data_IF_182720111470
#
_entry.id   IF_182720111470
#
_cell.length_a   1.000
_cell.length_b   1.000
_cell.length_c   1.000
_cell.angle_alpha   90.00
_cell.angle_beta   90.00
_cell.angle_gamma   90.00
#
_symmetry.space_group_name_H-M   'P 1'
#
loop_
_entity.id
_entity.type
_entity.pdbx_description
1 polymer ?
#
# COMPACT_ATOMS: atom_id res chain seq x y z
N UNK A 1 18.77 14.60 -4.44
CA UNK A 1 17.96 14.01 -3.29
C UNK A 1 16.41 14.16 -3.44
N UNK A 2 15.78 14.68 -3.35
CA UNK A 2 14.22 15.45 -3.92
C UNK A 2 13.63 15.06 -4.95
N UNK A 3 14.19 14.81 -6.43
CA UNK A 3 13.82 14.19 -7.54
C UNK A 3 13.70 12.76 -7.54
N UNK A 4 14.93 12.25 -6.92
CA UNK A 4 15.16 10.53 -7.02
C UNK A 4 14.02 10.14 -5.78
N UNK A 5 14.10 10.92 -4.95
CA UNK A 5 12.93 10.39 -3.83
C UNK A 5 11.60 10.78 -4.42
N UNK A 6 10.48 11.69 -5.15
CA UNK A 6 9.93 11.76 -5.89
C UNK A 6 9.99 10.54 -6.95
N UNK A 7 10.31 10.09 -7.94
CA UNK A 7 10.37 8.78 -8.81
C UNK A 7 10.11 7.75 -8.16
N UNK A 8 11.46 7.36 -6.78
CA UNK A 8 10.97 6.35 -6.24
C UNK A 8 9.77 5.89 -5.78
N UNK A 9 8.81 7.38 -5.11
CA UNK A 9 7.37 7.00 -4.59
C UNK A 9 6.65 6.68 -6.01
N UNK A 10 6.84 7.75 -7.15
CA UNK A 10 6.25 7.24 -7.97
C UNK A 10 6.02 6.14 -8.37
N UNK A 11 7.44 4.99 -8.37
CA UNK A 11 7.13 3.74 -8.96
C UNK A 11 6.40 2.98 -7.40
N UNK A 12 6.79 3.25 -6.22
CA UNK A 12 5.87 2.89 -5.34
C UNK A 12 4.42 2.58 -5.76
N UNK A 13 3.68 4.35 -5.92
CA UNK A 13 2.37 4.58 -6.29
C UNK A 13 1.88 3.29 -7.66
N UNK A 14 2.61 3.27 -8.30
CA UNK A 14 2.39 2.66 -9.73
C UNK A 14 2.09 0.95 -9.25
N UNK A 15 3.33 0.24 -8.66
CA UNK A 15 2.97 -0.66 -8.00
C UNK A 15 2.30 -1.15 -7.16
N UNK A 16 1.87 -0.39 -6.23
CA UNK A 16 0.29 -0.60 -5.25
C UNK A 16 -1.08 -1.07 -6.11
N UNK A 17 -0.90 0.61 -7.37
CA UNK A 17 -2.00 0.84 -8.19
C UNK A 17 -2.24 -0.42 -9.18
N UNK A 18 -0.82 -1.04 -9.89
CA UNK A 18 -1.41 -2.69 -10.27
C UNK A 18 -1.70 -3.51 -9.56
N UNK A 19 -1.34 -3.72 -8.30
CA UNK A 19 -1.79 -4.77 -7.18
C UNK A 19 -3.21 -4.50 -7.16
N UNK A 20 -3.87 -3.55 -6.62
CA UNK A 20 -4.84 -3.03 -6.43
C UNK A 20 -5.81 -2.83 -7.41
N UNK A 21 -5.28 -2.88 -9.13
CA UNK A 21 -6.06 -3.79 -10.13
C UNK A 21 -6.07 -4.83 -10.49
N UNK A 22 -5.05 -5.54 -10.20
CA UNK A 22 -5.09 -6.65 -10.31
C UNK A 22 -6.29 -7.58 -9.75
N UNK A 23 -6.42 -7.26 -8.19
CA UNK A 23 -7.43 -7.43 -7.35
C UNK A 23 -8.64 -7.03 -7.70
N UNK A 24 -9.08 -6.11 -7.59
CA UNK A 24 -10.25 -5.06 -8.30
C UNK A 24 -10.76 -6.10 -8.99
N UNK A 25 -9.98 -6.18 -10.22
CA UNK A 25 -10.74 -6.99 -11.85
C UNK A 25 -10.30 -8.59 -11.31
N UNK A 26 -9.86 -9.39 -9.92
CA UNK A 26 -9.64 -10.77 -10.42
C UNK A 26 -11.37 -11.03 -10.38
N UNK A 27 -12.00 -12.30 -11.37
CA UNK A 27 -12.97 -13.11 -10.88
C UNK A 27 -13.20 -13.38 -9.16
N UNK A 28 -14.66 -13.05 -9.20
CA UNK A 28 -15.19 -13.65 -7.48
C UNK A 28 -15.19 -15.15 -7.12
N UNK A 29 -14.96 -15.64 -8.19
CA UNK A 29 -14.86 -17.13 -7.79
C UNK A 29 -13.13 -17.66 -7.14
N UNK A 30 -12.18 -16.52 -7.97
CA UNK A 30 -10.75 -17.11 -7.22
C UNK A 30 -10.75 -15.74 -6.58
N UNK A 31 -11.18 -14.52 -6.05
CA UNK A 31 -10.74 -13.53 -5.13
C UNK A 31 -10.21 -13.98 -4.18
N UNK A 32 -11.09 -14.92 -3.12
CA UNK A 32 -10.45 -15.21 -1.75
C UNK A 32 -8.88 -15.76 -2.14
N UNK A 33 -8.57 -16.60 -2.68
CA UNK A 33 -7.06 -17.51 -2.92
C UNK A 33 -6.33 -16.08 -3.78
N UNK A 34 -6.21 -14.85 -4.31
CA UNK A 34 -5.83 -13.97 -4.86
C UNK A 34 -5.29 -13.03 -3.37
N UNK A 35 -6.51 -13.09 -2.56
CA UNK A 35 -5.92 -12.25 -0.81
C UNK A 35 -5.30 -12.66 -0.31
N UNK A 36 -5.11 -14.38 -0.20
CA UNK A 36 -4.60 -15.01 0.66
C UNK A 36 -2.96 -14.79 0.17
N UNK A 37 -3.30 -15.41 -1.26
CA UNK A 37 -1.64 -14.89 -1.94
C UNK A 37 -1.29 -13.34 -1.45
N UNK A 38 -1.87 -12.49 -1.92
CA UNK A 38 -1.48 -11.40 -1.53
C UNK A 38 -1.16 -10.83 -0.30
N UNK A 39 -1.96 -11.51 0.78
CA UNK A 39 -2.14 -11.68 2.21
C UNK A 39 -0.65 -11.81 2.53
N UNK A 40 -0.06 -12.81 2.16
CA UNK A 40 1.18 -13.96 2.62
C UNK A 40 2.45 -13.11 1.82
N UNK A 41 2.76 -12.99 0.54
CA UNK A 41 3.11 -12.08 0.12
C UNK A 41 3.56 -10.76 0.64
N UNK A 42 2.71 -10.12 1.24
CA UNK A 42 2.99 -8.70 2.27
C UNK A 42 3.40 -9.09 3.88
N UNK A 43 3.33 -10.13 4.43
CA UNK A 43 3.58 -10.45 5.30
C UNK A 43 4.67 -10.51 5.96
N UNK A 44 5.54 -11.18 4.35
CA UNK A 44 6.86 -11.02 4.19
C UNK A 44 7.88 -9.97 3.99
N UNK A 45 7.34 -9.20 3.48
CA UNK A 45 8.26 -7.54 3.32
C UNK A 45 8.29 -7.33 4.37
N UNK A 46 9.67 -6.78 5.50
CA UNK A 46 10.50 -6.52 6.25
C UNK A 46 10.20 -4.94 6.87
N UNK A 47 9.63 -4.23 6.01
CA UNK A 47 9.38 -3.56 6.49
C UNK A 47 7.48 -2.88 5.69
N UNK A 48 6.90 -3.64 5.39
CA UNK A 48 5.67 -3.40 5.11
C UNK A 48 4.57 -3.74 6.36
N UNK A 49 3.78 -2.57 6.15
CA UNK A 49 3.20 -1.27 5.58
C UNK A 49 4.09 -0.37 6.77
N UNK A 50 4.91 -0.79 7.05
CA UNK A 50 5.56 0.98 7.97
C UNK A 50 6.03 1.84 6.92
N UNK A 51 6.56 1.07 5.95
CA UNK A 51 7.45 2.73 5.19
C UNK A 51 6.16 2.86 4.50
N UNK A 52 5.07 2.56 4.13
CA UNK A 52 3.71 3.34 3.70
C UNK A 52 3.48 4.65 4.42
N UNK A 53 3.41 4.10 6.43
CA UNK A 53 2.83 5.44 6.89
C UNK A 53 3.81 6.37 6.66
N UNK A 54 5.27 5.99 7.10
CA UNK A 54 6.31 6.92 7.15
C UNK A 54 6.27 8.05 6.08
N UNK A 55 6.56 9.07 6.86
CA UNK A 55 6.79 10.75 6.63
C UNK A 55 7.96 11.45 7.10
N UNK A 56 8.80 11.84 5.67
CA UNK A 56 9.66 12.63 5.76
C UNK A 56 8.95 13.85 6.07
N UNK A 57 8.92 14.44 6.83
CA UNK A 57 8.55 15.95 6.81
C UNK A 57 8.95 16.97 6.67
N UNK A 58 10.31 16.54 6.64
CA UNK A 58 11.36 17.39 6.32
C UNK A 58 11.48 17.74 5.14
N UNK A 59 11.16 16.92 4.52
CA UNK A 59 10.92 17.05 2.70
C UNK A 59 9.96 17.58 1.82
N UNK A 60 8.86 18.24 2.48
CA UNK A 60 8.35 19.08 2.31
C UNK A 60 8.27 20.19 2.16
N UNK A 61 9.50 21.19 2.00
CA UNK A 61 9.60 22.00 2.11
C UNK A 61 10.83 22.04 1.46
N UNK A 62 11.04 23.73 0.68
CA UNK A 62 11.91 23.71 -0.80
C UNK A 62 11.32 23.02 -1.98
N UNK A 63 12.45 23.05 -2.75
CA UNK A 63 12.04 22.85 -4.44
C UNK A 63 11.60 21.61 -4.51
N UNK A 64 10.12 21.29 -5.10
CA UNK A 64 9.42 19.96 -4.90
C UNK A 64 8.43 19.80 -4.17
N UNK A 65 9.04 20.54 -2.78
CA UNK A 65 8.30 20.07 -1.58
C UNK A 65 6.86 19.97 -1.75
N UNK A 66 5.98 20.52 -2.06
CA UNK A 66 4.60 20.32 -2.86
C UNK A 66 4.09 19.27 -3.49
N UNK A 67 4.77 19.05 -4.42
CA UNK A 67 4.95 17.63 -5.18
C UNK A 67 4.80 16.38 -4.42
N UNK A 68 6.20 16.35 -3.64
CA UNK A 68 6.82 14.94 -2.78
C UNK A 68 5.32 15.02 -1.26
N UNK A 69 4.52 16.33 -1.28
CA UNK A 69 3.51 16.25 -0.65
C UNK A 69 2.32 15.49 -0.92
N UNK A 70 1.97 15.91 -2.31
CA UNK A 70 1.23 15.60 -2.93
C UNK A 70 0.97 13.93 -3.50
N UNK A 71 2.90 13.79 -3.78
CA UNK A 71 2.91 12.21 -4.21
C UNK A 71 3.19 10.96 -2.83
N UNK A 72 3.23 11.72 -1.50
CA UNK A 72 3.16 10.65 -0.53
C UNK A 72 1.63 10.59 -0.65
N UNK A 73 0.64 11.47 -0.59
CA UNK A 73 -0.45 11.63 0.09
C UNK A 73 -1.12 10.68 -1.12
N UNK A 74 -1.27 10.65 -2.89
CA UNK A 74 -1.14 9.42 -3.10
C UNK A 74 -0.74 8.26 -3.16
N UNK A 75 0.02 7.93 -2.37
CA UNK A 75 0.86 6.97 -2.19
C UNK A 75 0.31 6.15 -1.08
N UNK A 76 -0.28 6.83 0.11
CA UNK A 76 -0.93 7.02 1.15
C UNK A 76 -2.52 6.17 0.65
N UNK A 77 -2.90 7.41 -0.05
CA UNK A 77 -4.06 6.86 -0.73
C UNK A 77 -4.32 5.44 -0.91
N UNK A 78 -3.65 5.90 -1.75
CA UNK A 78 -3.85 4.12 -3.30
C UNK A 78 -3.68 2.80 -1.76
N UNK A 79 -2.65 2.68 -1.13
CA UNK A 79 -2.43 1.79 -0.25
C UNK A 79 -3.79 1.67 1.04
N UNK A 80 -4.53 2.49 1.38
CA UNK A 80 -5.72 2.78 1.83
C UNK A 80 -6.66 1.53 0.80
N UNK A 81 -6.59 2.09 -0.43
CA UNK A 81 -8.11 1.55 -1.12
C UNK A 81 -7.42 0.32 -1.50
N UNK A 82 -6.52 -0.24 -1.59
CA UNK A 82 -5.78 -1.43 -1.36
C UNK A 82 -6.19 -2.69 -0.84
N UNK A 83 -5.86 -1.68 0.66
CA UNK A 83 -6.07 -2.51 2.13
C UNK A 83 -7.64 -3.09 2.03
N UNK A 84 -8.54 -1.59 2.16
CA UNK A 84 -9.50 -1.66 2.03
C UNK A 84 -10.41 -2.74 1.63
N UNK A 85 -9.85 -3.08 -0.16
CA UNK A 85 -10.58 -4.04 -1.17
C UNK A 85 -10.27 -4.99 -0.79
N UNK A 86 -8.92 -5.62 0.11
CA UNK A 86 -8.84 -6.91 0.51
C UNK A 86 -9.50 -6.98 1.60
N UNK A 87 -9.68 -6.62 2.35
CA UNK A 87 -10.46 -6.40 3.73
C UNK A 87 -12.45 -6.89 3.59
N UNK A 88 -12.39 -5.67 2.53
CA UNK A 88 -13.75 -6.06 2.52
C UNK A 88 -14.47 -7.58 1.34
N UNK A 89 -13.54 -7.92 1.00
CA UNK A 89 -13.37 -9.31 0.07
C UNK A 89 -12.89 -10.44 0.63
N UNK A 90 -12.59 -9.71 1.99
CA UNK A 90 -12.18 -11.56 2.92
C UNK A 90 -13.23 -12.00 3.68
N UNK A 91 -14.06 -12.51 3.24
CA UNK A 91 -15.31 -13.31 3.72
C UNK A 91 -14.92 -14.09 4.81
N UNK A 92 -15.44 -14.20 6.13
CA UNK A 92 -15.48 -14.66 7.02
C UNK A 92 -14.02 -15.17 7.40
N UNK A 93 -12.73 -14.57 6.79
CA UNK A 93 -10.92 -15.22 6.56
C UNK A 93 -10.43 -14.56 7.64
N UNK A 94 -10.89 -12.87 8.18
CA UNK A 94 -10.10 -12.29 8.73
C UNK A 94 -9.67 -12.63 10.12
N UNK A 95 -8.33 -13.56 10.21
CA UNK A 95 -7.96 -13.65 11.50
C UNK A 95 -7.33 -12.77 11.96
N UNK A 96 -6.99 -12.78 13.56
CA UNK A 96 -6.97 -11.92 14.22
C UNK A 96 -5.10 -11.81 14.42
N UNK A 97 -4.70 -12.44 14.13
CA UNK A 97 -3.47 -12.41 13.06
C UNK A 97 -3.08 -11.10 12.29
N UNK A 98 -4.32 -10.96 11.16
CA UNK A 98 -3.96 -10.16 10.27
C UNK A 98 -3.89 -8.57 11.07
N UNK A 99 -4.17 -8.09 12.08
CA UNK A 99 -3.96 -6.63 12.55
C UNK A 99 -2.33 -6.53 12.87
N UNK A 100 -1.61 -7.41 12.78
CA UNK A 100 -0.17 -6.96 12.99
C UNK A 100 0.51 -6.77 11.99
N UNK A 101 -0.02 -6.77 10.49
CA UNK A 101 -0.07 -6.07 9.46
C UNK A 101 -0.06 -4.45 9.67
N UNK A 102 -1.02 -4.38 10.12
CA UNK A 102 -1.43 -2.40 10.67
C UNK A 102 -1.15 -2.12 11.80
N UNK A 103 -1.01 -2.69 12.51
CA UNK A 103 -0.67 -2.13 14.18
C UNK A 103 0.43 -2.71 14.44
N UNK A 104 1.33 -3.49 14.21
CA UNK A 104 3.30 -3.34 14.44
C UNK A 104 3.89 -2.40 14.07
N UNK A 105 3.49 -1.44 14.86
CA UNK A 105 4.83 0.02 15.00
C UNK A 105 6.04 -0.48 15.50
#
# INVERSE_FOLDING_TARGET
MRQTAFAQRFIEVGKVLLTHNILKHSPQHVIAQRIFFLHDELTHLPSFPRKSLETCFGMYHGDMGEQLKAMEAVHKFTWANLMSDMFEKMENAFMFADLHLFINV
#
